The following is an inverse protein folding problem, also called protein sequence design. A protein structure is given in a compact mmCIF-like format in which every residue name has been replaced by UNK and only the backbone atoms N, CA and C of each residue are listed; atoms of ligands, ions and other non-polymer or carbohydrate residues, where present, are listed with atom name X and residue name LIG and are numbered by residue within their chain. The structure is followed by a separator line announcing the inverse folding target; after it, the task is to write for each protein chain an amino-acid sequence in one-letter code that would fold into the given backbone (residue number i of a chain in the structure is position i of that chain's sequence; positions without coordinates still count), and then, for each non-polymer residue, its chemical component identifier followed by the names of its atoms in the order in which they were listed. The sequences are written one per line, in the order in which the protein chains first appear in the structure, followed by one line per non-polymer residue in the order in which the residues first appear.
data_IF_887623035365
#
_entry.id   IF_887623035365
#
_cell.length_a   1.000
_cell.length_b   1.000
_cell.length_c   1.000
_cell.angle_alpha   90.00
_cell.angle_beta   90.00
_cell.angle_gamma   90.00
#
_symmetry.space_group_name_H-M   'P 1'
#
loop_
_entity.id
_entity.type
_entity.pdbx_description
1 polymer ?
#
# COMPACT_ATOMS: atom_id res chain seq x y z
N UNK A 1 34.12 -24.65 41.27
CA UNK A 1 33.18 -25.81 41.91
C UNK A 1 32.43 -25.00 40.83
N UNK A 2 31.72 -25.87 40.29
CA UNK A 2 30.02 -25.76 39.67
C UNK A 2 29.26 -25.88 40.64
N UNK A 3 28.24 -24.72 40.58
CA UNK A 3 26.85 -25.27 41.35
C UNK A 3 25.53 -25.00 40.34
N UNK A 4 24.98 -25.40 39.46
CA UNK A 4 23.73 -26.06 39.75
C UNK A 4 22.58 -25.78 40.75
N UNK A 5 21.90 -25.79 39.06
CA UNK A 5 20.35 -25.16 39.11
C UNK A 5 19.66 -25.47 40.49
N UNK A 6 18.34 -25.45 40.82
CA UNK A 6 17.23 -25.45 40.81
C UNK A 6 16.10 -24.61 40.78
N UNK A 7 15.08 -24.64 40.05
CA UNK A 7 13.88 -24.10 40.07
C UNK A 7 13.26 -24.96 41.22
N UNK A 8 12.39 -24.75 41.70
CA UNK A 8 11.26 -25.05 42.19
C UNK A 8 10.13 -24.43 42.97
N UNK A 9 8.71 -24.18 43.00
CA UNK A 9 7.57 -24.23 43.80
C UNK A 9 7.28 -23.29 44.32
N UNK A 10 6.26 -21.87 43.88
CA UNK A 10 5.83 -21.07 45.13
C UNK A 10 4.92 -21.83 46.03
N UNK A 11 4.64 -21.56 46.61
CA UNK A 11 3.22 -21.29 47.80
C UNK A 11 2.57 -19.75 48.08
N UNK A 12 1.67 -19.39 47.67
CA UNK A 12 0.72 -18.46 48.50
C UNK A 12 0.43 -19.23 49.78
N UNK A 13 -0.18 -18.23 50.35
CA UNK A 13 -1.49 -17.52 50.90
C UNK A 13 -2.21 -16.63 51.49
N UNK A 14 -3.02 -16.20 50.71
CA UNK A 14 -4.26 -14.68 51.62
C UNK A 14 -4.25 -14.49 53.59
N UNK A 15 -5.05 -14.20 53.90
CA UNK A 15 -6.41 -12.98 53.49
C UNK A 15 -5.84 -11.58 54.19
N UNK A 16 -6.28 -10.76 53.61
CA UNK A 16 -6.75 -9.14 53.95
C UNK A 16 -8.14 -8.72 53.75
N UNK A 17 -9.24 -8.20 55.04
CA UNK A 17 -10.67 -8.47 55.42
C UNK A 17 -11.15 -7.25 54.62
N UNK A 18 -12.32 -7.28 54.37
CA UNK A 18 -13.22 -6.50 54.60
C UNK A 18 -13.91 -5.15 54.26
N UNK A 19 -14.73 -4.06 54.07
CA UNK A 19 -15.45 -3.96 52.98
C UNK A 19 -15.94 -2.98 52.84
N UNK A 20 -17.14 -2.40 51.33
CA UNK A 20 -18.33 -2.49 52.03
C UNK A 20 -19.52 -3.15 51.22
N UNK A 21 -20.42 -3.60 51.82
CA UNK A 21 -21.76 -4.12 51.56
C UNK A 21 -22.92 -3.96 52.56
N UNK A 22 -23.66 -2.64 52.48
CA UNK A 22 -24.99 -3.06 52.97
C UNK A 22 -25.68 -1.33 52.05
N UNK A 23 -26.89 -2.01 51.32
CA UNK A 23 -28.12 -2.58 51.71
C UNK A 23 -28.97 -2.32 50.31
N UNK A 24 -29.29 -3.29 49.59
CA UNK A 24 -30.84 -3.95 49.27
C UNK A 24 -31.74 -2.56 48.45
N UNK A 25 -31.53 -2.56 47.52
CA UNK A 25 -33.16 -2.71 46.66
C UNK A 25 -33.14 -3.52 45.44
N UNK A 26 -33.89 -4.11 45.32
CA UNK A 26 -34.57 -4.99 44.08
C UNK A 26 -35.43 -4.40 42.85
N UNK A 27 -35.49 -4.70 41.62
CA UNK A 27 -36.76 -4.70 41.19
C UNK A 27 -36.95 -3.31 40.27
N UNK A 28 -36.70 -4.25 38.99
CA UNK A 28 -37.41 -4.10 37.49
C UNK A 28 -36.59 -4.27 36.37
N UNK A 29 -36.91 -6.00 36.08
CA UNK A 29 -36.64 -6.34 35.13
C UNK A 29 -37.32 -5.88 34.37
N UNK A 30 -36.61 -4.77 33.21
CA UNK A 30 -37.89 -4.23 32.22
C UNK A 30 -36.80 -5.09 30.84
N UNK A 31 -36.84 -6.09 30.19
CA UNK A 31 -36.00 -6.76 29.35
C UNK A 31 -36.23 -5.76 27.78
N UNK A 32 -35.71 -4.55 28.14
CA UNK A 32 -35.47 -3.72 26.54
C UNK A 32 -35.42 -4.68 25.50
N UNK A 33 -35.91 -5.01 24.71
CA UNK A 33 -35.63 -5.78 23.34
C UNK A 33 -34.16 -5.26 22.60
N UNK A 34 -33.34 -6.04 23.00
CA UNK A 34 -32.02 -6.45 21.55
C UNK A 34 -32.62 -5.78 20.21
N UNK A 35 -32.40 -4.89 20.19
CA UNK A 35 -32.17 -4.07 18.73
C UNK A 35 -31.10 -4.96 18.31
N UNK A 36 -31.50 -5.62 17.66
CA UNK A 36 -29.94 -6.23 17.00
C UNK A 36 -30.13 -4.96 15.81
N UNK A 37 -29.33 -3.93 15.77
CA UNK A 37 -28.17 -3.54 15.32
C UNK A 37 -27.90 -4.01 13.89
N UNK A 38 -28.28 -5.01 13.05
CA UNK A 38 -27.66 -5.20 11.78
C UNK A 38 -27.45 -3.93 11.73
N UNK A 39 -26.57 -3.40 11.66
CA UNK A 39 -26.12 -2.18 10.72
C UNK A 39 -25.35 -3.12 9.88
N UNK A 40 -25.96 -3.10 8.63
CA UNK A 40 -25.77 -3.36 7.24
C UNK A 40 -24.16 -3.59 6.76
N UNK A 41 -23.57 -4.40 6.93
CA UNK A 41 -22.78 -3.94 6.14
C UNK A 41 -22.48 -3.53 5.02
N UNK A 42 -22.71 -2.15 4.70
CA UNK A 42 -22.82 -1.48 3.17
C UNK A 42 -21.67 -2.25 2.14
N UNK A 43 -22.39 -2.86 2.01
CA UNK A 43 -21.12 -3.65 0.63
C UNK A 43 -21.10 -2.30 -0.33
N UNK A 44 -20.50 -1.91 -0.74
CA UNK A 44 -19.67 -0.57 -1.34
C UNK A 44 -19.82 -1.66 -2.67
N UNK A 45 -20.99 -1.65 -3.17
CA UNK A 45 -20.80 -1.95 -4.77
C UNK A 45 -20.15 -0.55 -5.44
N UNK A 46 -18.93 -0.83 -5.86
CA UNK A 46 -17.42 -0.45 -6.34
C UNK A 46 -18.30 -0.72 -8.10
N UNK A 47 -18.77 1.00 -8.14
CA UNK A 47 -19.38 0.67 -9.40
C UNK A 47 -18.23 0.62 -10.36
N UNK A 48 -17.90 -0.71 -11.09
CA UNK A 48 -16.94 -0.39 -11.85
C UNK A 48 -17.33 0.26 -12.97
N UNK A 49 -16.85 1.24 -13.49
CA UNK A 49 -16.82 2.70 -13.96
C UNK A 49 -16.05 1.36 -15.34
N UNK A 50 -16.82 1.45 -16.55
CA UNK A 50 -15.97 0.60 -17.66
C UNK A 50 -14.34 1.07 -17.66
N UNK A 51 -13.30 0.70 -17.80
CA UNK A 51 -12.01 0.91 -18.27
C UNK A 51 -11.87 2.49 -19.33
N UNK A 52 -12.93 1.99 -20.12
CA UNK A 52 -12.51 3.23 -21.65
C UNK A 52 -13.38 4.13 -21.16
N UNK A 53 -14.16 4.57 -20.39
CA UNK A 53 -14.92 5.41 -19.67
C UNK A 53 -14.04 6.45 -18.76
N UNK A 54 -13.39 5.48 -17.81
CA UNK A 54 -12.47 6.01 -17.01
C UNK A 54 -11.19 6.36 -17.43
N UNK A 55 -10.55 6.01 -18.60
CA UNK A 55 -9.88 6.78 -19.38
C UNK A 55 -9.64 7.99 -19.93
N UNK A 56 -10.94 8.30 -20.70
CA UNK A 56 -11.67 9.45 -21.37
C UNK A 56 -11.57 10.50 -20.07
N UNK A 57 -12.28 9.79 -18.94
CA UNK A 57 -12.24 11.02 -17.58
C UNK A 57 -11.02 11.40 -17.24
N UNK A 58 -9.98 11.01 -17.12
CA UNK A 58 -8.61 10.88 -16.46
C UNK A 58 -8.55 12.13 -17.31
N UNK A 59 -8.12 11.09 -18.71
CA UNK A 59 -7.46 12.15 -20.07
C UNK A 59 -7.71 13.73 -19.63
N UNK A 60 -9.53 13.78 -19.20
CA UNK A 60 -9.84 15.38 -19.37
C UNK A 60 -9.88 15.72 -18.51
N UNK A 61 -9.35 15.08 -16.88
CA UNK A 61 -8.80 16.09 -15.62
C UNK A 61 -7.14 16.17 -15.86
N UNK A 62 -6.58 15.83 -16.50
CA UNK A 62 -5.17 16.02 -16.88
C UNK A 62 -5.30 16.99 -18.30
N UNK A 63 -5.86 17.21 -18.68
CA UNK A 63 -6.74 18.50 -19.69
C UNK A 63 -6.10 20.06 -18.90
N UNK A 64 -7.51 19.67 -18.05
CA UNK A 64 -8.11 20.90 -17.26
C UNK A 64 -6.91 21.61 -15.88
N UNK A 65 -6.19 20.20 -15.62
CA UNK A 65 -5.43 20.25 -14.40
C UNK A 65 -3.75 19.39 -14.85
N UNK A 66 -3.21 19.76 -15.37
CA UNK A 66 -1.66 19.22 -15.85
C UNK A 66 -0.58 18.56 -14.70
N UNK A 67 -1.19 19.51 -13.72
CA UNK A 67 -0.15 18.70 -12.28
C UNK A 67 -0.81 17.72 -11.51
N UNK A 68 -2.70 17.42 -11.92
CA UNK A 68 -3.07 16.43 -11.12
C UNK A 68 -2.40 14.61 -11.16
N UNK A 69 -1.43 15.05 -10.02
CA UNK A 69 -0.41 13.49 -9.88
C UNK A 69 -1.21 12.71 -9.66
N UNK A 70 -2.50 12.54 -9.10
CA UNK A 70 -2.98 11.36 -8.74
C UNK A 70 -3.81 10.80 -10.00
N UNK A 71 -4.77 11.75 -10.54
CA UNK A 71 -5.03 11.19 -11.68
C UNK A 71 -4.17 10.71 -13.04
N UNK A 72 -3.19 11.10 -13.13
CA UNK A 72 -1.42 10.33 -13.88
C UNK A 72 -1.49 9.72 -12.99
N UNK A 73 -1.14 8.77 -12.02
CA UNK A 73 -1.04 7.86 -11.48
C UNK A 73 -2.01 6.82 -11.78
N UNK A 74 -3.08 7.21 -11.86
CA UNK A 74 -4.21 5.82 -11.94
C UNK A 74 -4.28 5.70 -13.40
N UNK A 75 -4.17 7.04 -14.56
CA UNK A 75 -4.20 6.88 -15.53
C UNK A 75 -3.04 5.83 -15.97
N UNK A 76 -1.90 6.11 -15.69
CA UNK A 76 -0.77 5.02 -15.78
C UNK A 76 -0.75 3.62 -15.12
N UNK A 77 -1.62 3.49 -14.19
CA UNK A 77 -2.18 1.81 -13.74
C UNK A 77 -3.26 1.42 -14.30
N UNK A 78 -3.72 2.53 -15.54
CA UNK A 78 -5.00 1.84 -15.94
C UNK A 78 -4.30 1.53 -17.65
N UNK A 79 -3.25 2.07 -17.66
CA UNK A 79 -2.65 1.48 -19.62
C UNK A 79 -1.76 0.64 -19.00
N UNK A 80 -1.04 0.05 -17.32
CA UNK A 80 -0.43 -0.63 -17.08
C UNK A 80 -1.35 -1.89 -16.96
N UNK A 81 -2.97 -2.39 -16.67
CA UNK A 81 -3.66 -3.01 -16.42
C UNK A 81 -4.24 -4.08 -17.85
N UNK A 82 -4.46 -2.42 -18.74
CA UNK A 82 -4.10 -3.08 -20.49
C UNK A 82 -3.21 -3.46 -21.36
N UNK A 83 -2.27 -3.92 -20.41
CA UNK A 83 -0.54 -3.93 -21.06
C UNK A 83 -0.43 -3.01 -22.23
N UNK A 84 -0.56 -1.50 -22.29
CA UNK A 84 0.12 -0.72 -22.79
C UNK A 84 1.34 -0.70 -21.98
N UNK A 85 2.32 -0.38 -21.92
CA UNK A 85 3.66 -0.42 -21.84
C UNK A 85 4.04 0.70 -21.81
N UNK A 86 4.26 1.15 -23.04
CA UNK A 86 4.73 2.41 -23.58
C UNK A 86 3.77 3.37 -22.84
N UNK A 87 2.62 3.58 -23.11
CA UNK A 87 1.75 4.41 -22.46
C UNK A 87 1.50 4.39 -20.91
N UNK A 88 1.82 3.70 -20.14
CA UNK A 88 2.40 3.52 -18.78
C UNK A 88 3.18 4.04 -18.51
N UNK A 89 4.58 3.85 -19.01
CA UNK A 89 5.72 4.35 -18.29
C UNK A 89 6.01 5.56 -19.25
N UNK A 90 5.17 6.15 -19.75
CA UNK A 90 5.36 7.23 -20.27
C UNK A 90 4.44 8.68 -19.16
N UNK A 91 3.40 7.80 -18.69
CA UNK A 91 3.25 8.71 -17.49
C UNK A 91 4.02 8.76 -16.06
N UNK A 92 4.71 6.90 -15.87
CA UNK A 92 5.31 7.15 -14.64
C UNK A 92 6.91 8.41 -14.94
N UNK A 93 6.98 8.12 -16.11
CA UNK A 93 8.64 9.13 -16.00
C UNK A 93 7.92 10.68 -16.00
N UNK A 94 7.00 11.05 -16.49
CA UNK A 94 6.56 12.01 -15.58
C UNK A 94 6.09 12.06 -14.44
N UNK A 95 5.74 11.86 -14.07
CA UNK A 95 5.48 11.53 -12.35
C UNK A 95 7.01 11.38 -11.50
N UNK A 96 8.21 10.18 -11.72
CA UNK A 96 9.44 10.34 -11.57
C UNK A 96 10.04 11.78 -11.45
N UNK A 97 9.87 12.56 -12.73
CA UNK A 97 10.28 13.84 -12.96
C UNK A 97 9.59 15.13 -11.86
N UNK A 98 8.48 14.72 -11.68
CA UNK A 98 7.44 15.57 -10.44
C UNK A 98 7.86 15.17 -9.17
N UNK A 99 9.17 14.06 -8.96
CA UNK A 99 9.22 13.86 -7.29
C UNK A 99 8.07 12.95 -6.44
N UNK A 100 6.69 12.93 -7.83
CA UNK A 100 5.30 12.41 -7.27
C UNK A 100 5.17 11.13 -7.32
N UNK A 101 4.86 9.87 -5.98
CA UNK A 101 4.55 8.99 -5.80
C UNK A 101 5.45 7.85 -6.32
N UNK A 102 6.62 8.47 -5.74
CA UNK A 102 7.63 7.14 -5.73
C UNK A 102 7.97 6.18 -5.64
N UNK A 103 7.75 5.89 -3.88
CA UNK A 103 7.12 4.40 -3.93
C UNK A 103 6.18 3.68 -4.60
N UNK A 104 5.18 3.92 -5.04
CA UNK A 104 4.12 3.47 -5.62
C UNK A 104 5.09 2.56 -7.31
N UNK A 105 5.43 3.90 -7.51
CA UNK A 105 5.97 3.37 -9.04
C UNK A 105 7.09 3.06 -8.98
N UNK A 106 7.98 2.86 -8.14
CA UNK A 106 8.88 1.69 -8.16
C UNK A 106 8.37 0.32 -7.81
N UNK A 107 7.55 0.17 -7.03
CA UNK A 107 6.65 -1.44 -7.01
C UNK A 107 5.98 -1.40 -8.59
N UNK A 108 5.58 -0.62 -8.88
CA UNK A 108 5.00 -0.74 -10.37
C UNK A 108 6.39 -1.14 -11.15
N UNK A 109 7.30 -0.55 -11.51
CA UNK A 109 8.19 -0.53 -12.44
C UNK A 109 9.12 -1.79 -12.04
N UNK A 110 9.44 -2.39 -10.88
CA UNK A 110 10.17 -3.38 -10.43
C UNK A 110 9.23 -4.60 -11.06
N UNK A 111 8.05 -4.66 -10.92
CA UNK A 111 7.28 -5.76 -11.05
C UNK A 111 7.06 -5.74 -12.96
N UNK A 112 7.27 -4.78 -13.45
CA UNK A 112 7.35 -5.09 -15.68
C UNK A 112 9.01 -5.38 -15.32
N UNK A 113 10.03 -4.93 -14.21
CA UNK A 113 11.28 -5.94 -14.88
C UNK A 113 11.25 -6.94 -14.29
N UNK A 114 10.68 -7.63 -13.63
CA UNK A 114 10.53 -9.25 -13.63
C UNK A 114 9.93 -9.47 -14.61
N UNK A 115 8.77 -8.50 -15.16
CA UNK A 115 8.08 -9.64 -16.56
C UNK A 115 9.58 -9.08 -17.92
N UNK A 116 10.16 -8.55 -17.70
CA UNK A 116 11.10 -8.34 -18.72
C UNK A 116 10.84 -7.57 -19.37
N UNK A 117 9.84 -6.57 -19.74
CA UNK A 117 8.82 -5.46 -20.26
C UNK A 117 10.25 -4.34 -20.13
N UNK A 118 10.36 -4.00 -21.71
CA UNK A 118 11.69 -2.81 -21.94
C UNK A 118 12.64 -2.90 -21.08
N UNK A 119 13.76 -3.79 -20.86
CA UNK A 119 14.40 -4.09 -19.69
C UNK A 119 15.27 -2.97 -19.37
N UNK A 120 15.73 -2.33 -20.50
CA UNK A 120 16.86 -0.78 -20.44
C UNK A 120 15.99 0.65 -20.08
N UNK A 121 14.75 0.69 -20.40
CA UNK A 121 13.53 1.97 -20.11
C UNK A 121 13.55 1.54 -18.41
N UNK A 122 12.87 0.48 -18.15
CA UNK A 122 12.52 0.62 -17.03
C UNK A 122 13.73 0.57 -16.21
N UNK A 123 14.87 -0.41 -16.23
CA UNK A 123 15.95 0.50 -15.25
C UNK A 123 16.38 1.31 -15.44
N UNK A 124 16.29 2.55 -16.59
CA UNK A 124 16.54 3.79 -16.11
C UNK A 124 15.21 4.04 -15.65
N UNK A 125 14.24 4.37 -15.52
CA UNK A 125 13.31 4.57 -14.98
C UNK A 125 13.70 4.49 -13.46
N UNK A 126 13.69 3.08 -13.00
CA UNK A 126 14.06 2.69 -11.54
C UNK A 126 14.99 3.23 -10.98
N UNK A 127 16.28 3.35 -11.91
CA UNK A 127 17.37 4.46 -11.28
C UNK A 127 16.91 5.59 -11.03
N UNK A 128 16.88 6.44 -11.92
CA UNK A 128 15.96 7.60 -11.92
C UNK A 128 14.94 7.78 -10.42
N UNK A 129 13.71 6.95 -10.05
CA UNK A 129 13.47 6.69 -8.87
C UNK A 129 14.32 7.06 -7.72
N UNK A 130 14.88 5.72 -7.94
CA UNK A 130 16.39 5.40 -6.51
C UNK A 130 16.85 6.48 -6.29
N UNK A 131 17.17 7.21 -7.19
CA UNK A 131 18.29 8.82 -7.32
C UNK A 131 16.93 9.53 -6.84
N UNK A 132 15.88 9.99 -7.16
CA UNK A 132 15.03 11.05 -6.43
C UNK A 132 14.90 10.81 -4.79
N UNK A 133 14.90 9.38 -4.84
CA UNK A 133 14.60 8.80 -2.91
C UNK A 133 16.11 9.05 -2.82
N UNK A 134 17.41 9.45 -2.82
CA UNK A 134 18.52 9.36 -1.87
C UNK A 134 19.01 7.70 -2.19
N UNK A 135 18.63 7.17 -2.89
CA UNK A 135 18.94 5.65 -2.87
C UNK A 135 19.73 5.41 -3.58
N UNK A 136 21.27 5.79 -3.53
CA UNK A 136 22.08 6.27 -4.33
C UNK A 136 22.79 4.78 -4.85
N UNK A 137 23.06 3.61 -4.03
CA UNK A 137 23.00 1.84 -4.21
C UNK A 137 22.49 1.80 -5.32
N UNK A 138 20.92 1.45 -4.87
CA UNK A 138 20.37 0.65 -6.04
C UNK A 138 20.26 1.83 -7.50
N UNK A 139 20.04 3.14 -7.53
CA UNK A 139 20.21 3.65 -8.42
C UNK A 139 21.36 3.47 -9.36
N UNK A 140 22.70 2.78 -9.07
CA UNK A 140 23.94 2.78 -9.91
C UNK A 140 23.82 1.55 -10.25
N UNK A 141 22.67 0.84 -8.81
CA UNK A 141 23.02 -0.78 -10.10
C UNK A 141 22.05 -0.82 -10.96
N UNK A 142 20.45 -0.11 -10.96
CA UNK A 142 19.40 0.18 -12.23
C UNK A 142 20.26 0.66 -13.35
N UNK A 143 21.30 2.06 -13.02
CA UNK A 143 21.86 2.45 -14.40
C UNK A 143 22.43 1.41 -14.98
N UNK A 144 23.24 0.02 -14.35
CA UNK A 144 24.31 -0.73 -14.53
C UNK A 144 23.54 -1.19 -15.76
N UNK A 145 22.11 -2.40 -14.43
CA UNK A 145 21.26 -3.38 -15.74
C UNK A 145 20.46 -2.62 -16.91
N UNK A 146 20.15 -1.38 -17.10
CA UNK A 146 19.93 -0.78 -18.10
C UNK A 146 20.92 -0.79 -19.24
N UNK A 147 22.13 -0.53 -19.13
CA UNK A 147 23.33 -0.36 -19.90
C UNK A 147 23.58 -1.57 -20.30
N UNK A 148 23.57 -2.85 -19.68
CA UNK A 148 23.81 -4.05 -19.65
C UNK A 148 22.88 -4.58 -21.05
N UNK A 149 21.46 -4.31 -20.25
CA UNK A 149 20.49 -4.30 -21.29
C UNK A 149 19.82 -4.11 -22.81
N UNK A 150 21.13 -2.65 -22.80
CA UNK A 150 20.78 -2.19 -24.21
C UNK A 150 22.06 -2.81 -25.31
N UNK A 151 23.09 -3.54 -24.50
CA UNK A 151 24.14 -4.22 -24.92
C UNK A 151 23.48 -5.68 -26.10
N UNK A 152 22.61 -6.22 -25.56
CA UNK A 152 21.92 -7.77 -25.65
C UNK A 152 21.20 -7.60 -26.51
N UNK A 153 20.60 -6.68 -27.00
CA UNK A 153 19.62 -6.40 -28.17
C UNK A 153 20.13 -6.79 -29.40
#
# INVERSE_FOLDING_TARGET
VEEAVEEILEPEPEPEAAAPVEEVVPDAFEPEPELVAEEAVLEVVEEEIPAPAREDELLQQLKARPRDYTSRLELARLYYDEQDWDAALTNYEKLISARRFLPDIVADLESLSEQGVDPSRVYHMLGDAYMQQDQLDQALEMYRLARQSLTKR
#
